data_IF_905479575170
#
_entry.id   IF_905479575170
#
_cell.length_a   1.000
_cell.length_b   1.000
_cell.length_c   1.000
_cell.angle_alpha   90.00
_cell.angle_beta   90.00
_cell.angle_gamma   90.00
#
_symmetry.space_group_name_H-M   'P 1'
#
loop_
_entity.id
_entity.type
_entity.pdbx_description
1 polymer ?
#
# COMPACT_ATOMS: atom_id res chain seq x y z
N UNK A 1 39.20 38.65 31.26
CA UNK A 1 37.73 38.66 31.89
C UNK A 1 37.40 39.66 31.10
N UNK A 2 35.42 40.23 30.36
CA UNK A 2 34.56 38.91 30.53
C UNK A 2 34.61 38.35 28.63
N UNK A 3 33.55 37.57 28.19
CA UNK A 3 32.13 37.66 28.71
C UNK A 3 31.74 36.39 28.06
N UNK A 4 31.25 35.64 28.89
CA UNK A 4 29.88 34.80 28.34
C UNK A 4 28.87 35.01 27.80
N UNK A 5 27.91 33.70 27.02
CA UNK A 5 26.22 34.17 26.92
C UNK A 5 26.25 34.73 25.55
N UNK A 6 26.03 33.48 24.60
CA UNK A 6 25.38 33.29 23.66
C UNK A 6 25.23 32.02 22.85
N UNK A 7 25.18 30.86 23.58
CA UNK A 7 24.77 29.38 22.82
C UNK A 7 24.22 28.45 24.37
N UNK A 8 22.12 29.31 23.97
CA UNK A 8 20.98 28.74 24.49
C UNK A 8 19.98 28.88 23.44
N UNK A 9 20.23 28.80 22.12
CA UNK A 9 19.42 29.21 21.15
C UNK A 9 19.07 28.47 19.82
N UNK A 10 19.32 27.47 19.70
CA UNK A 10 19.76 26.74 18.07
C UNK A 10 19.10 25.55 18.50
N UNK A 11 18.40 24.65 19.11
CA UNK A 11 17.40 23.53 19.26
C UNK A 11 16.51 23.12 19.40
N UNK A 12 15.58 24.20 19.46
CA UNK A 12 14.22 24.50 19.11
C UNK A 12 13.47 24.66 17.68
N UNK A 13 13.83 25.11 17.19
CA UNK A 13 13.24 25.15 15.53
C UNK A 13 13.91 24.41 14.51
N UNK A 14 14.55 23.19 14.77
CA UNK A 14 14.78 22.92 13.94
C UNK A 14 13.95 21.25 13.75
N UNK A 15 14.13 20.95 15.33
CA UNK A 15 12.52 20.08 15.60
C UNK A 15 10.84 20.04 15.15
N UNK A 16 10.61 21.06 15.04
CA UNK A 16 9.14 21.56 14.54
C UNK A 16 9.15 21.81 13.18
N UNK A 17 10.29 22.14 12.10
CA UNK A 17 10.39 22.48 11.01
C UNK A 17 10.45 20.67 10.37
N UNK A 18 11.40 20.54 11.02
CA UNK A 18 11.28 18.86 10.61
C UNK A 18 9.89 17.76 10.56
N UNK A 19 9.30 18.22 11.81
CA UNK A 19 7.74 17.34 12.17
C UNK A 19 6.78 17.62 10.57
N UNK A 20 7.08 18.84 10.76
CA UNK A 20 6.25 19.33 9.55
C UNK A 20 6.41 19.35 8.15
N UNK A 21 7.39 19.29 8.02
CA UNK A 21 7.89 18.48 6.84
C UNK A 21 7.63 17.15 6.49
N UNK A 22 8.47 16.22 7.47
CA UNK A 22 7.74 14.53 8.06
C UNK A 22 5.87 14.50 7.55
N UNK A 23 5.23 15.44 8.25
CA UNK A 23 3.74 15.22 7.99
C UNK A 23 3.75 15.34 6.68
N UNK A 24 4.02 16.62 5.97
CA UNK A 24 4.05 16.58 4.39
C UNK A 24 4.32 15.62 3.64
N UNK A 25 5.39 15.15 3.37
CA UNK A 25 5.88 14.03 2.75
C UNK A 25 5.36 13.10 3.34
N UNK A 26 4.26 12.40 3.95
CA UNK A 26 3.58 11.30 4.28
C UNK A 26 2.37 11.83 3.87
N UNK A 27 1.70 12.94 3.73
CA UNK A 27 0.48 13.37 3.31
C UNK A 27 1.08 13.18 1.31
N UNK A 28 1.72 13.84 0.81
CA UNK A 28 2.74 13.65 -0.04
C UNK A 28 2.54 11.94 -0.99
N UNK A 29 3.17 11.21 0.13
CA UNK A 29 3.32 9.69 -0.30
C UNK A 29 1.82 9.14 -0.54
N UNK A 30 0.88 9.29 0.62
CA UNK A 30 -0.27 8.58 1.04
C UNK A 30 -1.44 9.13 -0.47
N UNK A 31 -1.13 10.17 -1.24
CA UNK A 31 -1.88 10.66 -2.38
C UNK A 31 -0.98 9.91 -3.54
N UNK A 32 0.17 9.86 -3.57
CA UNK A 32 1.05 9.31 -4.94
C UNK A 32 0.48 7.75 -4.85
N UNK A 33 0.28 7.37 -3.34
CA UNK A 33 -0.20 5.79 -3.05
C UNK A 33 -1.36 4.97 -3.85
N UNK A 34 -2.72 6.20 -3.46
CA UNK A 34 -3.60 5.96 -3.50
C UNK A 34 -3.79 6.05 -5.03
N UNK A 35 -3.27 7.06 -5.53
CA UNK A 35 -3.61 7.50 -7.21
C UNK A 35 -2.92 6.26 -8.00
N UNK A 36 -1.52 5.73 -7.61
CA UNK A 36 -0.57 4.99 -8.07
C UNK A 36 -1.56 3.30 -7.93
N UNK A 37 -1.94 3.26 -6.99
CA UNK A 37 -3.23 2.23 -6.82
C UNK A 37 -4.14 1.79 -8.29
N UNK A 38 -5.16 2.88 -7.92
CA UNK A 38 -6.37 2.98 -8.85
C UNK A 38 -6.22 3.48 -10.14
N UNK A 39 -4.88 3.94 -10.36
CA UNK A 39 -3.99 3.96 -12.28
C UNK A 39 -4.05 2.62 -12.47
N UNK A 40 -2.99 1.70 -11.87
CA UNK A 40 -2.67 0.77 -11.99
C UNK A 40 -4.10 -0.24 -12.46
N UNK A 41 -5.08 -0.33 -11.35
CA UNK A 41 -6.29 -0.87 -11.40
C UNK A 41 -6.90 -0.74 -12.90
N UNK A 42 -7.50 0.92 -13.08
CA UNK A 42 -7.52 1.53 -14.31
C UNK A 42 -6.77 0.47 -15.68
N UNK A 43 -5.28 0.28 -15.73
CA UNK A 43 -3.90 0.21 -16.59
C UNK A 43 -4.81 -1.69 -16.70
N UNK A 44 -4.79 -2.44 -15.58
CA UNK A 44 -5.03 -3.57 -15.41
C UNK A 44 -6.08 -4.03 -16.21
N UNK A 45 -7.65 -3.52 -15.70
CA UNK A 45 -8.93 -3.38 -16.26
C UNK A 45 -9.61 -2.72 -17.70
N UNK A 46 -8.94 -1.95 -18.05
CA UNK A 46 -9.43 -1.10 -19.19
C UNK A 46 -8.53 -1.61 -20.66
N UNK A 47 -7.37 -2.66 -20.17
CA UNK A 47 -6.79 -3.06 -21.56
C UNK A 47 -6.87 -4.54 -21.72
N UNK A 48 -6.21 -4.87 -23.10
CA UNK A 48 -6.76 -6.04 -23.77
C UNK A 48 -5.77 -6.98 -23.51
N UNK A 49 -4.55 -6.15 -23.17
CA UNK A 49 -3.18 -7.03 -22.80
C UNK A 49 -3.38 -7.83 -21.23
N UNK A 50 -2.15 -8.72 -21.55
CA UNK A 50 -2.37 -9.78 -20.49
C UNK A 50 -1.52 -8.99 -19.04
N UNK A 51 -2.02 -9.36 -18.05
CA UNK A 51 -1.96 -8.90 -17.00
C UNK A 51 -0.02 -9.26 -16.61
N UNK A 52 0.42 -10.12 -17.49
CA UNK A 52 1.78 -10.28 -17.35
C UNK A 52 3.02 -9.52 -18.03
N UNK A 53 2.16 -9.37 -19.26
CA UNK A 53 3.19 -7.92 -19.94
C UNK A 53 3.06 -6.43 -19.45
N UNK A 54 1.88 -6.29 -18.58
CA UNK A 54 1.71 -5.20 -17.83
C UNK A 54 2.49 -5.27 -17.16
N UNK A 55 2.90 -6.43 -15.90
CA UNK A 55 3.76 -6.31 -15.37
C UNK A 55 5.37 -5.99 -15.61
N UNK A 56 5.43 -6.90 -16.98
CA UNK A 56 7.15 -6.69 -17.21
C UNK A 56 7.14 -5.24 -17.94
N UNK A 57 6.47 -4.62 -18.04
CA UNK A 57 6.36 -3.09 -18.36
C UNK A 57 6.79 -2.49 -17.50
N UNK A 58 6.12 -3.25 -16.02
CA UNK A 58 6.08 -1.74 -15.20
C UNK A 58 7.52 -1.83 -14.30
N UNK A 59 8.29 -3.66 -14.31
CA UNK A 59 9.38 -4.00 -13.83
C UNK A 59 11.07 -3.20 -14.34
N UNK A 60 10.62 -3.26 -15.68
CA UNK A 60 11.40 -3.23 -16.75
C UNK A 60 11.72 -1.64 -16.25
N UNK A 61 10.39 -0.16 -16.00
CA UNK A 61 10.64 1.00 -15.76
C UNK A 61 11.21 0.96 -14.02
N UNK A 62 10.83 -0.02 -13.06
CA UNK A 62 11.31 -0.02 -11.87
C UNK A 62 12.81 -0.37 -11.61
N UNK A 63 13.27 -1.31 -12.79
CA UNK A 63 14.57 -1.89 -12.37
C UNK A 63 15.47 -0.20 -13.35
N UNK A 64 14.93 0.51 -14.17
CA UNK A 64 15.68 1.83 -14.48
C UNK A 64 15.76 3.03 -13.58
N UNK A 65 14.13 3.10 -13.01
CA UNK A 65 14.49 3.61 -11.63
C UNK A 65 14.94 3.93 -10.70
N UNK A 66 14.94 2.15 -10.37
CA UNK A 66 15.90 1.59 -9.02
C UNK A 66 17.70 1.66 -9.22
N UNK A 67 17.91 1.76 -10.59
CA UNK A 67 19.20 1.78 -10.68
C UNK A 67 19.82 3.02 -10.91
N UNK A 68 18.90 4.37 -11.29
CA UNK A 68 19.00 5.45 -11.16
C UNK A 68 18.94 5.90 -9.80
N UNK A 69 18.47 5.34 -8.61
CA UNK A 69 18.10 5.87 -7.43
C UNK A 69 19.13 5.36 -6.78
N UNK A 70 19.73 4.29 -6.92
CA UNK A 70 21.03 3.54 -6.57
C UNK A 70 22.28 4.78 -7.09
N UNK A 71 22.44 5.03 -8.22
CA UNK A 71 23.17 5.64 -8.74
C UNK A 71 23.67 7.24 -7.53
N UNK A 72 22.05 8.02 -7.45
CA UNK A 72 21.98 9.13 -7.04
C UNK A 72 22.46 8.99 -5.44
N UNK A 73 21.92 8.14 -4.45
CA UNK A 73 21.82 7.42 -3.34
C UNK A 73 23.65 7.03 -2.62
N UNK A 74 23.56 5.98 -3.43
CA UNK A 74 24.78 4.75 -3.07
C UNK A 74 25.69 4.62 -4.44
N UNK A 75 26.06 5.37 -5.01
CA UNK A 75 27.11 4.95 -5.98
C UNK A 75 28.37 4.90 -5.39
N UNK A 76 29.20 5.14 -4.47
CA UNK A 76 30.17 5.62 -3.62
C UNK A 76 29.88 3.98 -2.98
N UNK A 77 29.17 3.92 -2.43
CA UNK A 77 29.33 2.67 -1.62
C UNK A 77 29.11 1.24 -2.50
N UNK A 78 28.63 1.35 -3.70
CA UNK A 78 28.57 0.12 -4.46
C UNK A 78 29.60 0.08 -5.14
N UNK A 79 30.79 1.20 -5.76
CA UNK A 79 31.29 1.03 -6.31
C UNK A 79 32.84 0.76 -5.90
N UNK A 80 33.11 1.05 -4.09
CA UNK A 80 33.92 0.38 -3.49
C UNK A 80 33.88 -1.20 -2.73
N UNK A 81 32.61 -1.92 -2.59
CA UNK A 81 31.67 -2.94 -2.07
C UNK A 81 31.61 -3.51 -3.04
N UNK A 82 30.46 -3.23 -4.38
CA UNK A 82 29.93 -4.32 -5.25
C UNK A 82 28.29 -4.07 -4.54
N UNK A 83 27.80 -4.43 -5.52
CA UNK A 83 25.88 -4.15 -5.49
C UNK A 83 25.46 -5.52 -4.62
N UNK A 84 26.21 -6.76 -4.75
CA UNK A 84 25.27 -7.39 -3.81
C UNK A 84 26.34 -7.77 -2.02
N UNK A 85 27.13 -6.29 -1.85
CA UNK A 85 27.93 -6.63 -0.32
C UNK A 85 26.32 -6.63 0.80
N UNK A 86 26.86 -7.58 1.66
CA UNK A 86 25.88 -7.84 2.39
C UNK A 86 24.37 -8.67 2.33
N UNK A 87 24.57 -9.02 1.42
CA UNK A 87 23.40 -10.11 0.65
C UNK A 87 23.65 -11.23 1.70
N UNK A 88 22.66 -12.03 2.81
CA UNK A 88 22.70 -12.78 3.30
C UNK A 88 21.41 -13.53 2.90
N UNK A 89 21.02 -15.27 3.36
CA UNK A 89 20.02 -15.88 2.99
C UNK A 89 18.82 -15.43 2.75
N UNK A 90 18.53 -14.31 4.30
CA UNK A 90 17.17 -13.90 4.24
C UNK A 90 17.13 -12.86 3.45
N UNK A 91 18.12 -12.63 2.80
CA UNK A 91 18.04 -10.95 2.14
C UNK A 91 16.82 -11.70 0.54
N UNK A 92 17.75 -12.93 0.18
CA UNK A 92 17.27 -13.78 -0.87
C UNK A 92 16.06 -14.11 -0.92
N UNK A 93 15.52 -14.37 0.65
CA UNK A 93 14.50 -15.10 0.49
C UNK A 93 13.16 -13.43 1.13
N UNK A 94 13.66 -12.93 1.55
CA UNK A 94 12.84 -11.44 1.33
C UNK A 94 12.12 -11.05 -0.13
N UNK A 95 13.48 -10.95 -0.91
CA UNK A 95 13.24 -10.64 -2.07
C UNK A 95 12.57 -11.31 -2.90
N UNK A 96 12.45 -12.67 -2.92
CA UNK A 96 11.64 -13.69 -3.70
C UNK A 96 10.49 -13.36 -3.06
N UNK A 97 9.97 -13.41 -1.59
CA UNK A 97 9.14 -13.40 -1.06
C UNK A 97 8.15 -11.82 -1.62
N UNK A 98 8.84 -10.56 -1.86
CA UNK A 98 8.33 -8.92 -2.32
C UNK A 98 8.18 -9.58 -3.46
N UNK A 99 8.80 -10.14 -4.38
CA UNK A 99 8.34 -10.33 -5.57
C UNK A 99 7.05 -11.46 -6.35
N UNK A 100 7.17 -12.46 -5.81
CA UNK A 100 6.07 -13.25 -6.01
C UNK A 100 5.04 -12.20 -4.90
N UNK A 101 4.61 -11.90 -3.71
CA UNK A 101 3.81 -10.91 -2.88
C UNK A 101 3.18 -9.68 -4.19
N UNK A 102 4.01 -9.26 -5.07
CA UNK A 102 4.15 -7.81 -5.78
C UNK A 102 3.20 -8.72 -6.78
N UNK A 103 3.66 -10.03 -7.74
CA UNK A 103 2.68 -10.49 -8.59
C UNK A 103 1.50 -10.99 -8.11
N UNK A 104 0.93 -11.50 -7.17
CA UNK A 104 -0.69 -11.84 -6.14
C UNK A 104 -0.83 -10.42 -6.12
N UNK A 105 -0.36 -9.58 -5.54
CA UNK A 105 -1.17 -8.36 -5.24
C UNK A 105 -1.85 -7.77 -6.76
N UNK A 106 -1.14 -7.78 -8.12
CA UNK A 106 -1.38 -7.60 -8.73
C UNK A 106 -2.52 -8.20 -9.59
N UNK A 107 -2.29 -9.79 -9.29
CA UNK A 107 -3.59 -10.45 -9.49
C UNK A 107 -4.86 -10.21 -8.67
N UNK A 108 -4.67 -9.89 -7.45
CA UNK A 108 -5.88 -9.92 -6.67
C UNK A 108 -6.02 -8.48 -7.37
N UNK A 109 -5.44 -6.96 -7.43
CA UNK A 109 -6.15 -5.48 -8.13
C UNK A 109 -6.97 -5.86 -9.63
N UNK A 110 -6.08 -7.38 -10.86
CA UNK A 110 -7.05 -7.41 -11.27
C UNK A 110 -8.88 -8.30 -11.36
N UNK A 111 -8.69 -9.16 -10.13
CA UNK A 111 -9.91 -9.77 -9.83
C UNK A 111 -11.00 -9.19 -9.04
N UNK A 112 -9.97 -8.67 -8.47
CA UNK A 112 -10.80 -7.32 -7.00
C UNK A 112 -10.88 -6.13 -7.40
N UNK A 113 -10.94 -5.24 -6.22
CA UNK A 113 -10.27 -3.85 -6.70
C UNK A 113 -9.27 -3.71 -5.65
N UNK A 114 -8.44 -2.23 -6.14
CA UNK A 114 -7.85 -1.56 -4.97
C UNK A 114 -7.83 -1.28 -3.97
N UNK A 115 -9.31 -1.10 -3.27
CA UNK A 115 -9.90 -0.76 -1.98
C UNK A 115 -9.98 -1.85 -1.28
N UNK A 116 -10.09 -3.10 -2.00
CA UNK A 116 -10.84 -4.62 -1.05
C UNK A 116 -9.41 -5.21 -0.86
N UNK A 117 -8.45 -4.85 -1.93
CA UNK A 117 -6.74 -5.14 -1.46
C UNK A 117 -6.46 -3.82 -0.02
N UNK A 118 -6.46 -2.80 -0.31
CA UNK A 118 -6.51 -2.18 1.03
C UNK A 118 -7.03 -3.29 2.41
N UNK A 119 -8.89 -3.08 2.29
CA UNK A 119 -9.02 -3.84 3.46
C UNK A 119 -8.08 -5.83 3.71
N UNK A 120 -7.86 -5.95 3.29
CA UNK A 120 -7.23 -7.18 2.76
C UNK A 120 -5.90 -6.57 3.58
N UNK A 121 -5.35 -6.07 3.51
CA UNK A 121 -3.54 -5.37 3.76
C UNK A 121 -4.14 -5.21 5.35
N UNK A 122 -5.09 -4.53 5.58
CA UNK A 122 -5.49 -3.50 7.34
C UNK A 122 -5.23 -5.51 8.12
N UNK A 123 -6.26 -6.29 7.47
CA UNK A 123 -6.82 -7.46 8.06
C UNK A 123 -5.27 -8.20 8.57
N UNK A 124 -4.22 -8.40 7.11
CA UNK A 124 -3.12 -9.25 7.69
C UNK A 124 -2.26 -8.49 8.81
N UNK A 125 -2.32 -7.04 8.52
CA UNK A 125 -1.86 -6.37 9.48
C UNK A 125 -1.77 -6.71 11.04
N UNK A 126 -3.54 -6.71 11.40
CA UNK A 126 -3.82 -7.03 12.44
C UNK A 126 -3.95 -8.72 12.95
N UNK A 127 -3.34 -9.53 11.94
CA UNK A 127 -3.80 -10.82 12.25
C UNK A 127 -1.76 -11.37 12.47
N UNK A 128 -1.27 -10.27 11.75
CA UNK A 128 0.42 -10.62 11.89
C UNK A 128 0.55 -10.41 13.10
N UNK A 129 -0.08 -9.29 13.73
CA UNK A 129 0.16 -8.60 15.27
C UNK A 129 -0.21 -9.49 16.28
N UNK A 130 -1.52 -10.39 15.90
CA UNK A 130 -1.84 -10.83 17.39
C UNK A 130 -0.78 -12.23 16.68
N UNK A 131 -0.68 -13.01 15.97
CA UNK A 131 0.16 -14.26 15.70
C UNK A 131 1.59 -13.79 16.08
N UNK A 132 1.80 -12.53 16.27
CA UNK A 132 3.51 -12.50 16.69
C UNK A 132 3.56 -11.94 18.08
N UNK A 133 2.52 -11.51 19.01
CA UNK A 133 2.11 -11.92 20.27
C UNK A 133 2.06 -13.33 20.54
N UNK A 134 1.28 -14.38 20.20
CA UNK A 134 0.85 -15.75 20.92
C UNK A 134 2.79 -16.26 20.48
N UNK A 135 2.97 -15.95 19.24
CA UNK A 135 4.25 -16.80 18.90
C UNK A 135 5.42 -16.56 19.20
N UNK A 136 5.96 -15.05 19.00
CA UNK A 136 7.04 -14.72 19.28
C UNK A 136 7.02 -14.10 20.98
N UNK A 137 6.52 -13.98 21.46
CA UNK A 137 6.08 -13.06 22.61
C UNK A 137 6.93 -11.75 22.64
N UNK A 138 7.36 -11.30 21.36
CA UNK A 138 8.54 -9.96 21.06
C UNK A 138 7.04 -8.23 21.25
N UNK A 139 6.20 -8.91 21.20
CA UNK A 139 4.83 -7.60 21.40
C UNK A 139 4.29 -7.59 22.13
N UNK A 140 4.02 -6.88 22.99
CA UNK A 140 2.88 -6.28 24.17
C UNK A 140 2.01 -5.19 23.46
N UNK A 141 0.62 -5.82 23.13
CA UNK A 141 -0.34 -5.58 22.13
C UNK A 141 -0.70 -4.18 23.23
N UNK A 142 -1.07 -2.80 22.70
CA UNK A 142 -1.65 -2.47 23.88
C UNK A 142 -3.23 -1.57 23.98
N UNK A 143 -3.84 -1.33 24.49
CA UNK A 143 -5.37 -1.50 24.58
C UNK A 143 -5.88 -0.76 23.54
N UNK A 144 -5.27 0.32 23.31
CA UNK A 144 -5.56 0.86 21.90
C UNK A 144 -5.59 0.14 20.72
N UNK A 145 -4.31 -0.83 20.58
CA UNK A 145 -4.56 -1.73 19.56
C UNK A 145 -6.04 -2.50 18.99
N UNK A 146 -6.26 -3.35 20.64
CA UNK A 146 -7.31 -3.84 20.52
C UNK A 146 -8.53 -3.23 19.49
N UNK A 147 -8.99 -1.75 20.30
CA UNK A 147 -9.75 -1.06 19.76
C UNK A 147 -9.57 -0.24 18.12
N UNK A 148 -8.53 -0.07 17.67
CA UNK A 148 -8.40 -0.48 16.22
C UNK A 148 -8.57 -1.96 15.53
N UNK A 149 -8.25 -3.16 16.41
CA UNK A 149 -8.33 -4.27 15.43
C UNK A 149 -9.68 -4.36 15.11
N UNK A 150 -10.37 -4.20 16.32
CA UNK A 150 -12.14 -4.59 16.56
C UNK A 150 -12.78 -3.28 15.60
N UNK A 151 -12.26 -2.30 14.94
CA UNK A 151 -12.76 -1.27 13.99
C UNK A 151 -12.28 -2.03 12.67
N UNK A 152 -11.13 -1.98 12.36
CA UNK A 152 -10.87 -2.89 11.21
C UNK A 152 -11.72 -4.12 11.03
N UNK A 153 -12.00 -4.90 12.09
CA UNK A 153 -12.50 -5.87 11.30
C UNK A 153 -14.28 -5.99 10.75
N UNK A 154 -14.67 -5.07 12.04
CA UNK A 154 -16.03 -4.25 11.69
C UNK A 154 -16.40 -3.26 10.42
N UNK A 155 -15.49 -2.75 10.32
CA UNK A 155 -15.38 -1.98 8.35
C UNK A 155 -15.34 -2.55 7.49
N UNK A 156 -14.27 -4.16 7.86
CA UNK A 156 -14.56 -5.25 6.67
C UNK A 156 -15.53 -6.02 6.57
N UNK A 157 -16.61 -6.52 7.65
CA UNK A 157 -17.75 -6.87 7.78
C UNK A 157 -18.58 -6.29 7.28
N UNK A 158 -18.55 -5.29 7.19
CA UNK A 158 -19.33 -4.22 6.51
C UNK A 158 -19.20 -4.23 5.26
N UNK A 159 -18.31 -3.71 5.01
CA UNK A 159 -17.96 -3.50 3.12
C UNK A 159 -18.18 -4.65 2.64
N UNK A 160 -17.90 -6.23 3.11
CA UNK A 160 -18.55 -7.44 2.97
C UNK A 160 -19.95 -7.66 2.29
N UNK A 161 -21.25 -6.73 3.20
CA UNK A 161 -22.49 -6.97 3.17
C UNK A 161 -23.00 -6.58 2.13
N UNK A 162 -23.49 -7.48 1.65
CA UNK A 162 -24.62 -7.50 0.50
C UNK A 162 -25.61 -6.55 0.27
N UNK A 163 -25.35 -5.11 -0.69
CA UNK A 163 -26.24 -4.25 -0.41
C UNK A 163 -27.88 -4.54 -1.37
N UNK A 164 -28.06 -4.73 -0.76
CA UNK A 164 -29.88 -5.16 -1.14
C UNK A 164 -29.93 -4.26 -2.33
N UNK A 165 -29.95 -4.13 -3.39
CA UNK A 165 -30.35 -3.54 -4.59
C UNK A 165 -31.95 -3.50 -4.26
N UNK A 166 -32.47 -1.89 -4.63
CA UNK A 166 -33.87 -1.54 -4.29
C UNK A 166 -34.25 -2.41 -5.52
N UNK A 167 -35.43 -2.77 -5.48
CA UNK A 167 -35.97 -3.81 -6.90
C UNK A 167 -36.24 -2.85 -7.47
N UNK A 168 -35.80 -2.60 -8.95
CA UNK A 168 -35.93 -1.85 -10.25
C UNK A 168 -37.53 -2.33 -10.63
N UNK A 169 -37.69 -0.69 -10.20
CA UNK A 169 -39.76 -0.48 -10.89
C UNK A 169 -40.03 -1.47 -11.73
N UNK A 170 -40.82 -2.72 -11.74
CA UNK A 170 -41.70 -3.46 -12.61
C UNK A 170 -42.26 -2.35 -13.24
N UNK A 171 -41.55 -2.14 -15.20
CA UNK A 171 -42.31 -1.69 -15.78
C UNK A 171 -43.47 -2.34 -16.35
N UNK A 172 -44.91 -1.56 -16.28
CA UNK A 172 -45.74 -2.45 -16.40
C UNK A 172 -45.72 -2.68 -17.61
N UNK A 173 -45.89 -4.50 -18.32
CA UNK A 173 -46.37 -5.19 -19.70
C UNK A 173 -47.46 -4.95 -20.04
N UNK A 174 -47.76 -3.61 -20.61
CA UNK A 174 -48.55 -3.02 -21.42
C UNK A 174 -48.57 -3.17 -22.75
N UNK A 175 -47.93 -4.55 -23.52
CA UNK A 175 -47.80 -4.82 -24.93
C UNK A 175 -48.34 -6.39 -25.06
N UNK A 176 -49.97 -6.58 -24.78
CA UNK A 176 -50.58 -7.41 -25.65
C UNK A 176 -52.00 -7.36 -25.56
N UNK A 177 -52.99 -6.46 -25.67
CA UNK A 177 -53.93 -6.45 -26.78
C UNK A 177 -54.38 -5.24 -27.40
N UNK A 178 -53.75 -5.04 -28.25
CA UNK A 178 -53.68 -4.51 -29.66
C UNK A 178 -53.24 -5.22 -30.66
N UNK A 179 -54.03 -6.38 -30.89
CA UNK A 179 -53.79 -7.57 -31.91
C UNK A 179 -55.65 -7.93 -32.15
N UNK A 180 -56.12 -7.07 -31.68
CA UNK A 180 -57.71 -7.65 -32.45
C UNK A 180 -57.61 -6.40 -33.23
N UNK A 181 -57.93 -6.53 -33.72
CA UNK A 181 -59.43 -5.81 -35.57
C UNK A 181 -58.81 -6.14 -36.58
#
# INVERSE_FOLDING_TARGET
MPSSDSSASTSVDTTVSSQFLGLFVVLVACFSSGFSGVYFEKLVKSSPQSLWIRNIQLALFSIILGSLAIYMQDSKAVAEHGFFQGYYTTTWIVIFLQAFGGLVVSTVIKYADNILKGFATSVSIVLSTVCSYYLLGDFEPTDMFFIGATIVIIATMLYGYPVKKPDKYSAPSNREKIVER
#
